data_IF_158977841160
#
_entry.id   IF_158977841160
#
_cell.length_a   1.000
_cell.length_b   1.000
_cell.length_c   1.000
_cell.angle_alpha   90.00
_cell.angle_beta   90.00
_cell.angle_gamma   90.00
#
_symmetry.space_group_name_H-M   'P 1'
#
loop_
_entity.id
_entity.type
_entity.pdbx_description
1 polymer ?
#
# COMPACT_ATOMS: atom_id res chain seq x y z
N UNK A 1 -12.01 1.88 -16.82
CA UNK A 1 -12.33 0.70 -16.60
C UNK A 1 -10.53 -0.64 -16.17
N UNK A 2 -10.50 -0.76 -15.41
CA UNK A 2 -9.51 -1.66 -14.91
C UNK A 2 -8.91 -3.12 -15.52
N UNK A 3 -8.32 -3.55 -15.55
CA UNK A 3 -7.88 -5.09 -16.34
C UNK A 3 -7.11 -6.00 -15.49
N UNK A 4 -7.31 -7.28 -15.38
CA UNK A 4 -6.37 -8.16 -14.92
C UNK A 4 -5.23 -8.37 -15.83
N UNK A 5 -4.00 -8.57 -15.56
CA UNK A 5 -3.15 -8.69 -16.06
C UNK A 5 -2.18 -9.30 -15.40
N UNK A 6 -1.05 -10.18 -15.72
CA UNK A 6 -0.17 -11.31 -15.25
C UNK A 6 1.10 -10.16 -15.25
N UNK A 7 2.00 -10.42 -14.38
CA UNK A 7 3.48 -9.65 -13.65
C UNK A 7 4.51 -10.65 -13.49
N UNK A 8 5.33 -10.59 -14.16
CA UNK A 8 6.51 -11.88 -13.68
C UNK A 8 7.49 -11.16 -13.19
N UNK A 9 7.64 -11.34 -12.16
CA UNK A 9 8.72 -11.18 -10.52
C UNK A 9 10.63 -11.22 -11.27
N UNK A 10 11.22 -10.69 -10.51
CA UNK A 10 12.70 -11.28 -10.98
C UNK A 10 13.29 -12.52 -11.23
N UNK A 11 12.33 -13.38 -9.82
CA UNK A 11 12.97 -15.02 -10.08
C UNK A 11 11.92 -15.87 -11.36
N UNK A 12 11.14 -15.19 -12.09
CA UNK A 12 10.20 -15.96 -12.82
C UNK A 12 8.83 -16.22 -12.41
N UNK A 13 8.49 -15.96 -11.24
CA UNK A 13 7.18 -16.41 -10.65
C UNK A 13 6.25 -15.27 -10.96
N UNK A 14 5.18 -16.25 -11.74
CA UNK A 14 3.83 -14.83 -12.38
C UNK A 14 2.70 -14.82 -11.19
N UNK A 15 2.58 -13.75 -11.14
CA UNK A 15 1.28 -13.48 -10.09
C UNK A 15 0.46 -12.13 -10.84
N UNK A 16 -0.69 -12.68 -10.96
CA UNK A 16 -1.85 -11.74 -11.22
C UNK A 16 -1.75 -10.40 -10.61
N UNK A 17 -2.16 -9.06 -11.44
CA UNK A 17 -2.36 -7.64 -10.97
C UNK A 17 -3.67 -7.35 -11.97
N UNK A 18 -4.19 -5.88 -10.71
CA UNK A 18 -5.23 -4.95 -11.62
C UNK A 18 -4.68 -4.22 -12.20
N UNK A 19 -4.94 -3.36 -13.04
CA UNK A 19 -3.62 -1.85 -13.58
C UNK A 19 -5.41 -1.51 -13.93
N UNK A 20 -5.21 0.10 -14.09
CA UNK A 20 -6.25 1.13 -14.19
C UNK A 20 -5.10 2.14 -14.77
N UNK A 21 -5.82 2.84 -15.97
CA UNK A 21 -5.37 3.92 -17.07
C UNK A 21 -6.02 4.96 -16.59
N UNK A 22 -5.75 6.32 -16.27
CA UNK A 22 -6.17 7.52 -16.42
C UNK A 22 -6.95 7.97 -17.94
N UNK A 23 -8.12 8.60 -17.87
CA UNK A 23 -8.15 9.67 -19.36
C UNK A 23 -7.15 10.22 -19.47
N UNK A 24 -6.56 10.01 -20.27
CA UNK A 24 -5.46 11.10 -20.82
C UNK A 24 -4.14 10.52 -20.62
N UNK A 25 -3.22 11.49 -20.71
CA UNK A 25 -1.35 11.15 -20.18
C UNK A 25 -1.63 11.10 -18.89
N UNK A 26 -0.85 9.89 -18.36
CA UNK A 26 -0.82 10.06 -16.98
C UNK A 26 0.18 10.86 -16.47
N UNK A 27 -0.01 11.66 -15.19
CA UNK A 27 0.64 12.40 -14.03
C UNK A 27 1.77 11.74 -13.39
N UNK A 28 1.99 10.07 -13.11
CA UNK A 28 2.92 9.30 -13.38
C UNK A 28 2.30 7.74 -12.90
N UNK A 29 2.88 7.19 -11.80
CA UNK A 29 2.20 5.79 -11.56
C UNK A 29 2.07 5.56 -10.41
N UNK A 30 0.90 4.96 -9.46
CA UNK A 30 0.59 4.08 -8.30
C UNK A 30 0.56 2.56 -8.25
N UNK A 31 1.84 2.51 -7.47
CA UNK A 31 1.53 0.99 -7.13
C UNK A 31 0.47 0.61 -5.77
N UNK A 32 -0.85 0.07 -5.31
CA UNK A 32 -2.14 -0.08 -4.58
C UNK A 32 -1.08 -1.33 -3.91
N UNK A 33 -1.03 -1.48 -2.39
CA UNK A 33 -0.46 -2.59 -1.73
C UNK A 33 -2.01 -2.99 -1.29
N UNK A 34 -2.49 -4.12 -1.26
CA UNK A 34 -3.32 -4.87 -0.48
C UNK A 34 -3.24 -4.58 1.04
N UNK A 35 -4.55 -5.07 1.32
CA UNK A 35 -4.46 -5.35 2.95
C UNK A 35 -4.00 -6.69 3.26
N UNK A 36 -4.55 -7.45 4.26
CA UNK A 36 -4.42 -8.91 4.00
C UNK A 36 -5.89 -9.71 3.72
N UNK A 37 -6.45 -8.89 2.93
CA UNK A 37 -7.57 -9.36 2.10
C UNK A 37 -7.49 -9.69 0.45
N UNK A 38 -6.25 -9.29 0.14
CA UNK A 38 -5.78 -9.56 -1.39
C UNK A 38 -6.18 -8.64 -2.14
N UNK A 39 -6.51 -8.71 -3.48
CA UNK A 39 -6.79 -7.23 -3.95
C UNK A 39 -8.64 -7.67 -4.43
N UNK A 40 -9.32 -7.27 -3.49
CA UNK A 40 -10.64 -7.58 -3.44
C UNK A 40 -10.90 -6.20 -3.66
N UNK A 41 -12.37 -6.09 -4.03
CA UNK A 41 -13.47 -5.11 -4.48
C UNK A 41 -12.93 -3.99 -3.77
N UNK A 42 -12.42 -3.68 -2.54
CA UNK A 42 -12.22 -2.47 -2.15
C UNK A 42 -10.55 -1.87 -2.48
N UNK A 43 -9.32 -2.74 -2.84
CA UNK A 43 -8.33 -2.29 -3.11
C UNK A 43 -8.39 -2.17 -4.69
N UNK A 44 -9.40 -2.64 -5.39
CA UNK A 44 -9.78 -2.34 -7.13
C UNK A 44 -10.32 -0.91 -6.74
N UNK A 45 -11.28 -0.53 -6.41
CA UNK A 45 -11.93 0.98 -6.17
C UNK A 45 -10.57 1.94 -6.10
N UNK A 46 -9.90 1.56 -4.81
CA UNK A 46 -8.46 2.12 -4.71
C UNK A 46 -7.85 2.42 -5.79
N UNK A 47 -7.51 1.85 -6.25
CA UNK A 47 -6.69 1.31 -7.73
C UNK A 47 -7.38 2.57 -8.77
N UNK A 48 -8.55 2.27 -8.88
CA UNK A 48 -9.80 2.90 -9.80
C UNK A 48 -9.65 4.64 -9.70
N UNK A 49 -9.90 4.66 -8.35
CA UNK A 49 -9.74 6.15 -7.68
C UNK A 49 -8.56 6.94 -8.12
N UNK A 50 -7.29 6.01 -8.29
CA UNK A 50 -6.17 7.27 -9.06
C UNK A 50 -6.15 7.03 -9.58
N UNK A 51 -6.57 6.10 -10.27
CA UNK A 51 -6.55 6.09 -12.18
C UNK A 51 -7.42 7.48 -12.78
N UNK A 52 -9.01 7.50 -12.10
CA UNK A 52 -9.98 8.95 -11.82
C UNK A 52 -9.44 10.18 -11.53
N UNK A 53 -7.96 10.08 -10.29
CA UNK A 53 -7.37 11.52 -10.81
C UNK A 53 -5.89 11.81 -11.22
N UNK A 54 -5.84 11.10 -12.47
CA UNK A 54 -4.94 11.15 -13.01
C UNK A 54 -3.80 10.21 -12.77
N UNK A 55 -3.62 9.19 -12.24
CA UNK A 55 -2.34 8.31 -12.35
C UNK A 55 -2.57 6.84 -13.33
N UNK A 56 -1.76 6.08 -13.92
CA UNK A 56 -1.76 4.93 -14.07
C UNK A 56 -1.62 4.27 -12.52
N UNK A 57 -2.71 3.71 -12.30
CA UNK A 57 -2.43 2.42 -11.03
C UNK A 57 -2.71 0.91 -11.40
N UNK A 58 -1.94 0.46 -10.24
CA UNK A 58 -1.60 -1.22 -10.22
C UNK A 58 -1.78 -1.70 -9.09
N UNK A 59 -2.35 -2.50 -8.64
CA UNK A 59 -2.32 -3.76 -7.39
C UNK A 59 -2.27 -4.81 -7.68
N UNK A 60 -0.69 -5.29 -7.55
CA UNK A 60 -0.26 -6.61 -7.57
C UNK A 60 -0.58 -7.61 -6.55
N UNK A 61 -1.41 -8.89 -6.99
CA UNK A 61 -1.66 -9.81 -5.78
C UNK A 61 -1.02 -10.14 -5.56
N UNK A 62 0.23 -10.07 -4.23
CA UNK A 62 1.17 -10.23 -3.66
C UNK A 62 1.00 -11.40 -2.72
N UNK A 63 -0.18 -12.27 -2.66
CA UNK A 63 -0.25 -13.60 -2.00
C UNK A 63 -0.34 -14.83 -2.71
N UNK A 64 -0.55 -14.38 -4.28
CA UNK A 64 -0.43 -15.21 -5.14
C UNK A 64 0.70 -16.76 -5.25
N UNK A 65 2.12 -16.21 -4.26
CA UNK A 65 2.90 -17.13 -4.02
C UNK A 65 2.66 -18.20 -3.17
N UNK A 66 1.77 -17.81 -2.20
CA UNK A 66 1.03 -18.88 -1.09
C UNK A 66 -0.58 -19.37 -1.63
N UNK A 67 -1.10 -18.49 -2.16
CA UNK A 67 -2.80 -18.49 -2.53
C UNK A 67 -3.05 -18.18 -3.47
N UNK A 68 -2.83 -18.21 -5.04
CA UNK A 68 -3.24 -18.37 -6.19
C UNK A 68 -4.57 -17.45 -6.36
N UNK A 69 -5.02 -16.17 -6.70
CA UNK A 69 -6.51 -15.42 -6.84
C UNK A 69 -6.79 -15.36 -5.42
N UNK A 70 -5.93 -15.68 -4.38
CA UNK A 70 -6.90 -15.26 -3.09
C UNK A 70 -7.61 -13.82 -3.04
N UNK A 71 -8.70 -13.60 -2.74
CA UNK A 71 -9.72 -12.41 -2.56
C UNK A 71 -10.53 -12.58 -1.19
N UNK A 72 -10.75 -12.08 -0.15
CA UNK A 72 -11.55 -11.98 0.92
C UNK A 72 -12.78 -11.06 1.32
N UNK A 73 -13.81 -10.84 1.98
CA UNK A 73 -14.10 -10.33 2.57
C UNK A 73 -13.54 -9.86 4.03
N UNK A 74 -14.36 -9.63 5.39
CA UNK A 74 -13.84 -8.89 6.48
C UNK A 74 -14.83 -9.77 7.27
N UNK A 75 -15.19 -11.42 7.41
CA UNK A 75 -15.88 -12.09 8.29
C UNK A 75 -14.23 -12.63 9.05
N UNK A 76 -14.56 -12.86 10.35
CA UNK A 76 -13.71 -13.04 11.28
C UNK A 76 -12.68 -14.53 10.84
N UNK A 77 -13.17 -15.27 10.35
CA UNK A 77 -12.63 -16.37 8.66
C UNK A 77 -11.91 -15.55 7.90
N UNK A 78 -12.37 -15.13 7.24
CA UNK A 78 -11.26 -14.27 6.26
C UNK A 78 -10.10 -13.39 6.65
N UNK A 79 -10.42 -12.98 8.20
CA UNK A 79 -9.60 -12.26 8.91
C UNK A 79 -8.39 -13.41 9.29
N UNK A 80 -8.86 -14.56 9.87
CA UNK A 80 -7.69 -15.58 9.91
C UNK A 80 -6.80 -16.15 9.17
N UNK A 81 -7.80 -16.45 7.63
CA UNK A 81 -7.16 -16.52 6.15
C UNK A 81 -5.71 -16.09 6.44
N UNK A 82 -6.60 -14.39 5.66
CA UNK A 82 -5.54 -13.29 5.65
C UNK A 82 -4.49 -13.37 6.71
N UNK A 83 -4.66 -13.50 8.06
CA UNK A 83 -3.29 -13.53 9.03
C UNK A 83 -2.69 -14.80 8.62
N UNK A 84 -2.76 -15.58 8.69
CA UNK A 84 -1.78 -16.70 7.51
C UNK A 84 -0.87 -16.67 6.78
N UNK A 85 -1.47 -16.03 5.76
CA UNK A 85 -0.61 -15.42 4.48
C UNK A 85 -0.07 -14.55 4.93
N UNK A 86 0.06 -13.39 5.38
CA UNK A 86 0.91 -12.31 5.97
C UNK A 86 1.87 -12.75 6.43
N UNK A 87 1.43 -13.97 7.43
CA UNK A 87 2.62 -14.34 8.51
C UNK A 87 4.06 -15.30 6.98
N UNK A 88 3.42 -16.02 6.41
CA UNK A 88 3.58 -16.53 5.17
C UNK A 88 4.78 -15.48 4.30
N UNK A 89 4.10 -13.99 3.85
CA UNK A 89 4.83 -13.09 3.18
C UNK A 89 6.14 -12.58 3.76
N UNK A 90 5.93 -12.80 5.19
CA UNK A 90 6.16 -12.02 6.16
C UNK A 90 7.72 -12.24 6.06
N UNK A 91 7.68 -13.42 6.23
CA UNK A 91 8.74 -14.72 6.36
C UNK A 91 9.58 -14.73 5.19
N UNK A 92 8.86 -14.38 4.14
CA UNK A 92 9.97 -14.00 2.61
C UNK A 92 9.51 -12.95 1.76
N UNK A 93 9.37 -11.83 2.97
CA UNK A 93 9.62 -10.31 2.60
C UNK A 93 10.43 -10.03 0.97
N UNK A 94 11.57 -10.32 0.79
CA UNK A 94 12.22 -10.19 -0.04
C UNK A 94 11.93 -10.46 -1.52
N UNK A 95 11.08 -12.05 -1.72
CA UNK A 95 10.02 -12.39 -2.67
C UNK A 95 8.77 -11.21 -2.73
N UNK A 96 8.33 -10.57 -1.29
CA UNK A 96 7.00 -9.73 -1.38
C UNK A 96 7.96 -8.47 -2.34
N UNK A 97 9.61 -8.22 -1.90
CA UNK A 97 9.72 -6.79 -2.09
C UNK A 97 9.84 -6.71 -4.14
N UNK A 98 10.47 -8.26 -4.45
CA UNK A 98 10.36 -8.52 -6.04
C UNK A 98 9.08 -8.65 -7.17
N UNK A 99 8.08 -9.07 -6.43
CA UNK A 99 7.03 -8.78 -7.11
C UNK A 99 6.45 -7.41 -6.99
N UNK A 100 6.73 -5.98 -6.15
CA UNK A 100 6.38 -4.94 -6.11
C UNK A 100 7.23 -4.35 -6.66
N UNK A 101 8.79 -4.86 -7.00
CA UNK A 101 9.08 -4.05 -8.17
C UNK A 101 8.79 -4.46 -9.33
N UNK A 102 7.93 -5.93 -9.62
CA UNK A 102 7.48 -6.17 -10.86
C UNK A 102 6.36 -5.02 -11.29
N UNK A 103 6.00 -4.57 -10.20
CA UNK A 103 4.73 -3.70 -10.65
C UNK A 103 4.96 -2.63 -10.68
N UNK A 104 6.46 -2.25 -10.22
CA UNK A 104 7.10 -0.69 -10.58
C UNK A 104 7.47 -0.78 -12.09
N UNK A 105 8.00 -2.00 -12.26
CA UNK A 105 8.06 -1.79 -13.33
C UNK A 105 7.58 -1.94 -14.71
N UNK A 106 6.24 -2.70 -14.13
CA UNK A 106 5.36 -2.84 -15.45
C UNK A 106 4.54 -1.54 -15.92
N UNK A 107 4.15 -0.30 -14.96
CA UNK A 107 4.38 1.27 -14.74
C UNK A 107 5.11 1.92 -15.44
N UNK A 108 6.43 1.95 -15.37
CA UNK A 108 7.28 2.79 -15.07
C UNK A 108 6.99 3.78 -16.39
N UNK A 109 6.64 3.15 -17.37
CA UNK A 109 6.67 3.71 -18.92
C UNK A 109 4.91 5.09 -18.97
N UNK A 110 4.86 5.22 -17.68
CA UNK A 110 3.94 6.41 -17.60
C UNK A 110 4.86 7.04 -16.31
N UNK A 111 6.03 7.26 -16.40
CA UNK A 111 6.71 8.55 -15.40
C UNK A 111 6.97 7.54 -13.85
N UNK A 112 7.33 8.86 -13.28
CA UNK A 112 7.61 8.41 -11.69
C UNK A 112 6.99 7.78 -10.84
N UNK A 113 7.41 6.45 -9.96
CA UNK A 113 6.33 5.83 -9.94
C UNK A 113 6.07 5.92 -8.29
N UNK A 114 5.33 6.14 -7.67
CA UNK A 114 4.34 6.11 -5.95
C UNK A 114 4.23 4.79 -5.69
N UNK A 115 3.81 5.06 -4.43
CA UNK A 115 3.45 3.22 -3.72
C UNK A 115 2.58 3.54 -2.96
N UNK A 116 1.78 3.06 -2.37
CA UNK A 116 0.66 3.32 -1.26
C UNK A 116 0.20 2.24 -0.85
N UNK A 117 -0.14 1.78 0.24
CA UNK A 117 -0.92 0.10 0.65
C UNK A 117 -1.37 0.68 1.85
N UNK A 118 -1.99 -0.46 2.52
CA UNK A 118 -3.51 -0.55 3.60
C UNK A 118 -3.04 -1.68 4.55
N UNK A 119 -3.06 -0.94 5.71
CA UNK A 119 -2.83 -2.47 6.64
C UNK A 119 -1.56 -2.87 6.70
N UNK A 120 -1.56 -4.22 7.11
CA UNK A 120 0.29 -5.27 5.84
C UNK A 120 0.19 -4.32 4.67
N UNK A 121 0.05 -3.82 3.68
CA UNK A 121 0.48 -3.46 2.73
C UNK A 121 0.42 -2.21 3.24
N UNK A 122 0.29 -1.01 3.86
CA UNK A 122 1.25 -0.07 4.83
C UNK A 122 1.91 -0.29 5.40
N UNK A 123 2.78 -1.69 5.81
CA UNK A 123 3.88 -1.93 6.31
C UNK A 123 4.57 -2.52 4.57
N UNK A 124 4.35 -2.96 4.18
CA UNK A 124 4.88 -3.28 2.81
C UNK A 124 4.96 -2.25 2.37
N UNK A 125 4.84 -1.08 2.14
CA UNK A 125 4.87 -0.11 1.51
C UNK A 125 5.85 1.03 2.24
N UNK A 126 6.12 0.65 2.97
CA UNK A 126 7.37 1.21 3.76
C UNK A 126 8.29 0.84 3.74
N UNK A 127 8.52 -1.11 3.83
CA UNK A 127 9.69 -1.29 3.40
C UNK A 127 9.71 -1.13 1.77
N UNK A 128 9.06 -1.18 1.05
CA UNK A 128 9.67 -0.92 -0.56
C UNK A 128 10.12 0.44 -0.94
N UNK A 129 9.56 1.27 0.57
CA UNK A 129 10.33 2.89 0.61
C UNK A 129 11.42 2.39 0.99
N UNK A 130 12.02 1.82 2.03
CA UNK A 130 13.60 1.41 2.35
C UNK A 130 14.47 1.04 1.12
N UNK A 131 13.70 0.23 0.50
CA UNK A 131 14.68 -0.84 -0.32
C UNK A 131 14.40 -0.52 -2.04
N UNK A 132 13.60 -0.40 -2.31
CA UNK A 132 13.19 -0.11 -3.84
C UNK A 132 12.99 1.22 -4.01
N UNK A 133 13.28 1.44 -5.56
CA UNK A 133 13.77 2.81 -6.53
C UNK A 133 12.34 3.37 -6.65
N UNK A 134 11.64 3.98 -5.91
CA UNK A 134 10.19 4.95 -5.23
C UNK A 134 10.86 6.30 -5.60
N UNK A 135 9.71 7.09 -6.17
CA UNK A 135 9.49 8.48 -6.12
C UNK A 135 9.14 9.07 -4.80
N UNK A 136 7.82 8.25 -4.01
CA UNK A 136 7.53 8.69 -3.35
C UNK A 136 6.37 7.69 -2.50
N UNK A 137 6.40 7.54 -1.45
CA UNK A 137 5.48 6.29 -0.34
C UNK A 137 4.43 6.98 0.36
N UNK A 138 3.40 6.36 0.79
CA UNK A 138 1.86 6.61 1.51
C UNK A 138 1.78 5.00 2.22
N UNK A 139 2.11 5.23 3.81
CA UNK A 139 1.67 3.84 4.56
C UNK A 139 0.13 4.17 5.26
N UNK A 140 -0.36 3.51 5.09
CA UNK A 140 -1.45 3.53 6.06
C UNK A 140 -1.79 2.50 7.32
N UNK A 141 -1.69 2.72 8.11
CA UNK A 141 -1.68 2.09 9.26
C UNK A 141 -1.17 0.60 9.58
N UNK A 142 0.33 0.69 9.23
CA UNK A 142 1.26 -0.14 9.11
C UNK A 142 2.04 -1.06 10.01
N UNK A 143 1.36 -1.49 11.39
CA UNK A 143 1.63 -2.25 12.24
C UNK A 143 3.16 -2.51 12.22
N UNK A 144 3.57 -3.44 11.16
CA UNK A 144 4.83 -4.27 11.22
C UNK A 144 6.04 -3.20 11.58
N UNK A 145 6.02 -1.95 10.83
CA UNK A 145 7.12 -0.61 10.77
C UNK A 145 7.87 -0.75 12.34
N UNK A 146 7.39 -0.86 13.21
CA UNK A 146 8.10 -1.10 14.31
C UNK A 146 9.22 -2.08 14.41
N UNK A 147 8.90 -3.10 13.69
CA UNK A 147 9.93 -4.11 14.08
C UNK A 147 11.13 -3.86 12.86
N UNK A 148 11.27 -2.71 12.09
CA UNK A 148 12.43 -2.76 11.20
C UNK A 148 12.47 -1.27 11.04
N UNK A 149 12.38 -0.69 12.11
CA UNK A 149 12.99 0.79 12.59
C UNK A 149 14.23 1.59 12.57
N UNK A 150 14.65 0.47 12.03
CA UNK A 150 16.24 0.84 11.89
C UNK A 150 16.57 1.02 9.98
N UNK A 151 15.59 0.54 9.53
CA UNK A 151 15.49 0.59 8.09
C UNK A 151 15.12 2.10 7.47
N UNK A 152 15.75 3.31 6.77
CA UNK A 152 15.10 4.44 6.38
C UNK A 152 14.39 4.38 5.35
N UNK A 153 13.66 5.04 4.68
CA UNK A 153 12.90 5.10 3.61
C UNK A 153 13.71 6.57 2.81
N UNK A 154 14.32 5.77 1.20
CA UNK A 154 15.02 6.45 0.70
C UNK A 154 14.29 7.79 -0.48
N UNK A 155 12.72 7.62 -0.39
CA UNK A 155 12.42 8.42 -0.86
C UNK A 155 11.20 9.29 -0.02
N UNK A 156 10.75 10.45 -0.38
CA UNK A 156 9.38 11.27 0.18
C UNK A 156 8.56 10.26 0.64
N UNK A 157 8.52 10.02 2.14
CA UNK A 157 7.81 9.18 2.50
C UNK A 157 6.35 9.45 3.55
N UNK A 158 4.90 9.78 3.74
CA UNK A 158 4.44 10.08 5.21
C UNK A 158 3.43 8.71 5.43
N UNK A 159 3.06 8.54 6.37
CA UNK A 159 2.88 7.36 7.17
C UNK A 159 1.51 8.29 8.04
N UNK A 160 0.39 7.55 8.21
CA UNK A 160 -1.32 7.45 8.46
C UNK A 160 -1.55 6.49 9.25
N UNK A 161 -1.62 6.83 11.00
CA UNK A 161 -2.02 5.84 12.00
C UNK A 161 -3.34 6.33 12.74
N UNK A 162 -4.19 5.41 13.11
CA UNK A 162 -5.38 6.04 14.07
C UNK A 162 -4.90 5.90 15.48
N UNK A 163 -5.11 7.03 16.50
CA UNK A 163 -4.74 6.72 18.04
C UNK A 163 -5.57 6.16 18.43
N UNK A 164 -6.72 5.04 17.94
CA UNK A 164 -7.94 4.46 18.39
C UNK A 164 -7.40 2.98 17.99
N UNK A 165 -6.37 2.77 17.24
CA UNK A 165 -6.27 1.25 16.61
C UNK A 165 -5.05 0.66 17.53
N UNK A 166 -5.78 -0.64 18.11
CA UNK A 166 -5.66 -1.66 19.08
C UNK A 166 -4.45 -2.43 18.83
N UNK A 167 -4.19 -2.48 17.69
CA UNK A 167 -3.24 -2.91 16.90
C UNK A 167 -1.52 -2.26 16.96
N UNK A 168 -2.29 -1.25 16.57
CA UNK A 168 -0.44 -0.58 16.92
C UNK A 168 -0.75 0.73 17.87
N UNK A 169 0.32 0.69 19.11
CA UNK A 169 0.21 1.55 20.25
C UNK A 169 0.92 2.93 19.30
N UNK A 170 0.08 3.53 20.20
CA UNK A 170 0.97 4.99 20.00
C UNK A 170 2.47 5.29 20.55
N UNK A 171 2.93 4.50 21.49
CA UNK A 171 4.30 4.61 21.95
C UNK A 171 4.96 3.83 20.45
N UNK A 172 4.42 2.88 19.66
CA UNK A 172 5.19 2.83 18.47
C UNK A 172 5.35 3.41 17.35
N UNK A 173 4.19 4.31 17.60
CA UNK A 173 4.16 5.59 16.50
C UNK A 173 5.10 6.57 16.81
N UNK A 174 4.89 6.76 17.94
CA UNK A 174 5.78 7.88 18.71
C UNK A 174 7.70 7.72 18.37
N UNK A 175 7.45 6.28 18.28
CA UNK A 175 8.92 5.62 18.48
C UNK A 175 9.29 5.61 17.01
N UNK A 176 8.34 5.35 16.00
CA UNK A 176 8.79 5.42 14.19
C UNK A 176 8.96 6.49 13.86
N UNK A 177 8.41 8.03 14.43
CA UNK A 177 8.54 8.93 14.07
C UNK A 177 9.88 9.73 14.87
N UNK A 178 10.22 9.60 16.01
CA UNK A 178 11.28 9.80 16.00
C UNK A 178 12.28 9.10 15.82
N UNK A 179 12.57 7.80 15.17
CA UNK A 179 13.32 7.59 14.06
C UNK A 179 13.90 7.89 12.73
N UNK A 180 12.80 8.43 12.40
CA UNK A 180 12.28 8.74 10.84
C UNK A 180 12.03 10.11 10.40
N UNK A 181 12.60 11.22 11.43
CA UNK A 181 12.54 12.95 10.80
C UNK A 181 12.74 13.07 9.29
N UNK A 182 12.93 12.17 8.61
CA UNK A 182 12.52 12.39 7.04
C UNK A 182 11.38 11.99 6.42
N UNK A 183 10.72 11.40 7.23
CA UNK A 183 9.53 10.80 6.78
C UNK A 183 8.35 12.01 7.60
N UNK A 184 7.11 11.77 7.09
CA UNK A 184 5.96 12.79 7.67
C UNK A 184 5.02 11.72 8.44
N UNK A 185 4.67 11.87 9.76
CA UNK A 185 3.85 11.16 10.46
C UNK A 185 2.46 11.69 10.79
N UNK A 186 1.57 11.31 10.49
CA UNK A 186 0.06 12.02 10.82
C UNK A 186 -0.59 10.71 11.61
N UNK A 187 -1.44 11.21 12.63
CA UNK A 187 -2.19 10.49 13.59
C UNK A 187 -3.58 11.36 13.58
N UNK A 188 -4.50 10.37 13.56
CA UNK A 188 -5.97 10.77 13.61
C UNK A 188 -6.41 10.07 14.20
N UNK A 189 -8.06 10.71 14.61
CA UNK A 189 -9.09 10.29 15.66
C UNK A 189 -9.75 9.21 14.91
N UNK A 190 -8.91 7.66 14.87
CA UNK A 190 -9.47 7.11 14.43
C UNK A 190 -9.23 5.29 14.56
N UNK A 191 -9.65 4.28 13.94
CA UNK A 191 -9.35 3.00 14.32
C UNK A 191 -8.26 2.38 13.23
N UNK A 192 -8.22 1.10 13.39
CA UNK A 192 -7.48 0.38 12.05
C UNK A 192 -8.46 0.48 10.93
N UNK A 193 -7.68 0.97 9.85
CA UNK A 193 -8.39 0.57 8.53
C UNK A 193 -9.61 1.68 8.23
N UNK A 194 -9.23 2.64 9.23
CA UNK A 194 -10.18 3.80 9.08
C UNK A 194 -10.26 4.58 7.87
N UNK A 195 -9.56 4.27 6.41
CA UNK A 195 -9.57 4.67 4.95
C UNK A 195 -10.90 3.69 4.00
N UNK A 196 -10.93 2.21 4.68
CA UNK A 196 -11.34 1.29 4.17
C UNK A 196 -13.33 1.58 4.02
N UNK A 197 -13.76 2.21 3.35
CA UNK A 197 -15.14 2.21 3.05
C UNK A 197 -15.90 0.92 2.91
N UNK A 198 -15.32 -0.24 3.20
CA UNK A 198 -16.43 -1.37 3.01
C UNK A 198 -15.91 -1.66 4.50
N UNK A 199 -15.72 -1.09 5.51
CA UNK A 199 -15.44 -1.86 6.84
C UNK A 199 -16.31 -0.53 7.54
N UNK A 200 -16.69 -1.82 8.81
CA UNK A 200 -16.91 -0.68 9.72
C UNK A 200 -16.58 0.22 11.00
N UNK A 201 -15.01 0.20 10.65
CA UNK A 201 -14.18 1.26 11.16
C UNK A 201 -13.51 2.11 10.03
N UNK A 202 -14.33 2.30 9.33
CA UNK A 202 -14.24 3.75 7.75
C UNK A 202 -14.50 5.07 8.94
N UNK A 203 -13.67 5.91 8.76
CA UNK A 203 -13.62 7.28 9.56
C UNK A 203 -13.65 8.00 8.59
N UNK A 204 -14.84 8.66 7.48
CA UNK A 204 -15.01 9.44 6.14
C UNK A 204 -13.82 10.87 6.13
N UNK A 205 -13.98 11.74 7.78
CA UNK A 205 -12.85 12.64 8.04
C UNK A 205 -11.62 11.95 7.59
N UNK A 206 -10.93 11.08 8.74
CA UNK A 206 -10.00 10.84 8.65
C UNK A 206 -9.59 10.46 7.26
N UNK A 207 -9.71 9.46 6.65
CA UNK A 207 -9.66 9.21 5.16
C UNK A 207 -9.85 10.35 4.29
N UNK A 208 -10.14 10.97 4.30
CA UNK A 208 -10.27 12.42 3.07
C UNK A 208 -9.23 13.01 3.63
N UNK A 209 -8.64 13.22 4.53
CA UNK A 209 -7.62 14.13 5.20
C UNK A 209 -6.53 13.49 4.70
N UNK A 210 -6.70 12.06 5.38
CA UNK A 210 -5.01 11.43 5.03
C UNK A 210 -5.31 11.08 3.01
N UNK A 211 -6.03 10.84 2.69
CA UNK A 211 -6.22 10.83 1.06
C UNK A 211 -5.57 12.35 0.46
N UNK A 212 -6.52 13.13 0.75
CA UNK A 212 -5.34 14.73 0.53
C UNK A 212 -3.93 14.72 0.53
N UNK A 213 -3.76 14.30 2.08
CA UNK A 213 -2.20 14.11 1.93
C UNK A 213 -0.86 13.69 1.35
N UNK A 214 -1.82 12.32 0.88
CA UNK A 214 -1.37 11.09 -0.49
C UNK A 214 -1.25 12.09 -1.91
N UNK A 215 -2.47 12.33 -1.86
CA UNK A 215 -2.41 12.93 -3.24
C UNK A 215 -1.77 14.10 -3.52
N UNK A 216 -1.42 15.16 -2.07
CA UNK A 216 -0.45 16.03 -2.25
C UNK A 216 0.86 15.93 -2.39
N UNK A 217 1.25 14.53 -2.05
CA UNK A 217 2.48 14.27 -1.92
C UNK A 217 3.50 13.51 -3.34
N UNK A 218 1.81 12.74 -3.66
CA UNK A 218 2.17 12.56 -5.26
C UNK A 218 2.00 13.24 -6.25
N UNK A 219 1.26 14.44 -6.69
CA UNK A 219 1.19 15.27 -7.39
C UNK A 219 2.57 16.14 -6.99
N UNK A 220 3.44 16.65 -5.76
CA UNK A 220 4.28 17.17 -5.82
C UNK A 220 5.50 16.36 -6.00
N UNK A 221 5.51 15.02 -5.93
CA UNK A 221 6.86 14.16 -5.96
C UNK A 221 6.59 13.29 -7.58
N UNK A 222 5.61 13.15 -8.43
CA UNK A 222 5.37 11.80 -9.56
C UNK A 222 4.62 13.00 -10.37
N UNK A 223 4.25 13.95 -10.40
CA UNK A 223 3.83 14.75 -11.78
C UNK A 223 5.03 15.63 -11.87
N UNK A 224 5.20 15.38 -13.61
CA UNK A 224 6.40 16.41 -13.52
C UNK A 224 6.10 16.51 -15.08
#
# INVERSE_FOLDING_TARGET
MGQDIVLTSSDGFELDAYRCEPDGAALGAVIVVQEIFGVNDHIRDVTERFAAVGYTAIAPALYDRWNKGFTAGYTPDDIAVGRDLKEAANAELDNVMADIDAARANVAGSGKVGITGFCWGGFATWMAACRLNLDAAAAYYGGGIIGYNDEKPICPTIAHFGNEDASIPMNDVGAIEAAHPEASVYVYDADHGFHCDHRGTFNPRAANIAGMRTIRLFDEHLAG
#
